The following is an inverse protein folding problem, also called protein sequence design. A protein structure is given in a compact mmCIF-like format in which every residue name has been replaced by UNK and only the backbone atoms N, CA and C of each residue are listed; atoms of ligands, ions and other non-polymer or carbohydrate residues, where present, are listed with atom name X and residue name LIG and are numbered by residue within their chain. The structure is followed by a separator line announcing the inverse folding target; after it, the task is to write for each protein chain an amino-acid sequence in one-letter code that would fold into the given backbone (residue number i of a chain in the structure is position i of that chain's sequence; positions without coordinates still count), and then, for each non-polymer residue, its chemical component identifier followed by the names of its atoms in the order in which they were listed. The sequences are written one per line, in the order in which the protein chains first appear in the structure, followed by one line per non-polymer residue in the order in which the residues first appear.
data_IF_373666903247
#
_entry.id   IF_373666903247
#
_cell.length_a   1.000
_cell.length_b   1.000
_cell.length_c   1.000
_cell.angle_alpha   90.00
_cell.angle_beta   90.00
_cell.angle_gamma   90.00
#
_symmetry.space_group_name_H-M   'P 1'
#
loop_
_entity.id
_entity.type
_entity.pdbx_description
1 polymer ?
#
# COMPACT_ATOMS: atom_id res chain seq x y z
N UNK A 1 9.42 15.21 -11.07
CA UNK A 1 10.01 15.67 -9.30
C UNK A 1 11.44 14.98 -9.32
N UNK A 2 12.20 16.24 -8.62
CA UNK A 2 13.32 16.59 -8.43
C UNK A 2 14.07 16.39 -7.31
N UNK A 3 14.80 15.25 -6.74
CA UNK A 3 15.81 15.51 -5.72
C UNK A 3 16.84 15.98 -5.71
N UNK A 4 17.39 17.12 -4.67
CA UNK A 4 19.03 18.09 -4.34
C UNK A 4 19.70 17.34 -3.30
N UNK A 5 20.62 15.80 -3.81
CA UNK A 5 21.33 15.75 -2.22
C UNK A 5 22.43 16.62 -2.06
N UNK A 6 22.54 16.54 -0.50
CA UNK A 6 23.26 17.60 0.12
C UNK A 6 24.79 17.49 0.03
N UNK A 7 24.91 16.08 -0.32
CA UNK A 7 26.44 15.27 -1.20
C UNK A 7 26.19 14.29 -1.57
N UNK A 8 27.13 13.60 -2.38
CA UNK A 8 27.42 11.81 -2.66
C UNK A 8 26.78 10.96 -2.05
N UNK A 9 25.61 10.58 -2.45
CA UNK A 9 25.33 9.38 -1.59
C UNK A 9 24.91 7.78 -2.40
N UNK A 10 25.37 7.03 -2.13
CA UNK A 10 25.33 5.89 -3.19
C UNK A 10 24.27 5.17 -2.77
N UNK A 11 23.11 4.92 -1.99
CA UNK A 11 22.51 4.25 -1.33
C UNK A 11 20.86 5.41 -1.57
N UNK A 12 20.71 6.57 -1.54
CA UNK A 12 19.77 7.43 -1.98
C UNK A 12 18.16 6.89 -2.93
N UNK A 13 19.14 6.18 -3.88
CA UNK A 13 18.24 5.69 -4.88
C UNK A 13 17.23 4.37 -4.78
N UNK A 14 18.17 3.67 -3.46
CA UNK A 14 17.85 2.28 -2.78
C UNK A 14 16.21 2.79 -1.75
N UNK A 15 16.49 3.63 -1.23
CA UNK A 15 15.77 4.92 0.26
C UNK A 15 14.53 5.12 -0.24
N UNK A 16 14.47 5.97 -1.51
CA UNK A 16 13.51 6.66 -2.35
C UNK A 16 12.67 5.89 -3.03
N UNK A 17 13.16 4.20 -4.04
CA UNK A 17 12.98 3.29 -4.05
C UNK A 17 11.46 2.18 -3.44
N UNK A 18 12.35 2.16 -1.99
CA UNK A 18 11.39 1.92 -0.83
C UNK A 18 10.46 2.70 -0.32
N UNK A 19 10.58 3.70 -0.97
CA UNK A 19 9.49 4.92 0.13
C UNK A 19 7.91 4.74 -0.39
N UNK A 20 6.85 4.35 -0.10
CA UNK A 20 5.67 3.89 -0.54
C UNK A 20 4.61 5.60 -1.02
N UNK A 21 4.18 5.64 -1.89
CA UNK A 21 3.39 6.88 -2.70
C UNK A 21 1.82 6.63 -2.01
N UNK A 22 1.23 7.65 -1.03
CA UNK A 22 0.15 7.80 -0.76
C UNK A 22 -0.43 8.47 -1.64
N UNK A 23 -2.41 8.44 -1.66
CA UNK A 23 -2.67 8.99 -2.35
C UNK A 23 -2.92 10.41 -1.58
N UNK A 24 -2.80 11.89 -2.57
CA UNK A 24 -2.99 13.13 -1.53
C UNK A 24 -4.06 13.10 -1.09
N UNK A 25 -5.30 13.20 -1.73
CA UNK A 25 -6.81 13.40 -1.49
C UNK A 25 -7.29 12.52 -0.70
N UNK A 26 -6.73 12.02 -0.27
CA UNK A 26 -7.07 11.21 1.26
C UNK A 26 -6.17 11.50 2.36
N UNK A 27 -5.23 11.41 2.06
CA UNK A 27 -4.15 11.93 3.07
C UNK A 27 -4.03 13.10 3.59
N UNK A 28 -4.13 14.22 2.92
CA UNK A 28 -4.07 15.42 3.43
C UNK A 28 -5.32 15.91 3.65
N UNK A 29 -6.15 14.95 4.20
CA UNK A 29 -7.58 15.52 5.10
C UNK A 29 -7.34 15.21 6.60
N UNK A 30 -6.28 13.96 7.14
CA UNK A 30 -5.99 13.76 7.85
C UNK A 30 -5.78 14.71 9.15
N UNK A 31 -5.92 14.56 10.11
CA UNK A 31 -5.44 15.91 11.21
C UNK A 31 -4.53 14.95 12.25
N UNK A 32 -3.29 15.68 12.74
CA UNK A 32 -2.95 14.82 14.26
C UNK A 32 -1.47 13.70 13.30
N UNK A 33 -1.18 13.30 13.74
CA UNK A 33 0.02 11.90 13.52
C UNK A 33 -0.28 11.25 12.23
N UNK A 34 -0.35 11.38 11.45
CA UNK A 34 -0.30 10.50 10.21
C UNK A 34 0.04 8.86 10.39
N UNK A 35 1.19 8.57 11.19
CA UNK A 35 1.45 7.11 11.30
C UNK A 35 1.07 6.70 12.07
N UNK A 36 -0.36 7.23 13.06
CA UNK A 36 -1.02 6.30 13.33
C UNK A 36 -2.43 6.08 12.62
N UNK A 37 -2.52 6.79 11.17
CA UNK A 37 -4.14 6.63 10.56
C UNK A 37 -3.65 5.29 10.28
N UNK A 38 -4.79 4.27 9.95
CA UNK A 38 -4.84 2.80 10.13
C UNK A 38 -4.81 2.86 8.20
N UNK A 39 -5.89 3.85 7.25
CA UNK A 39 -6.60 3.73 6.33
C UNK A 39 -7.24 2.38 5.99
N UNK A 40 -8.01 1.78 7.03
CA UNK A 40 -8.49 0.63 7.00
C UNK A 40 -10.03 0.58 6.72
N UNK A 41 -10.89 1.92 5.91
CA UNK A 41 -12.13 1.84 6.13
C UNK A 41 -12.09 1.43 4.00
N UNK A 42 -11.36 2.25 3.58
CA UNK A 42 -11.51 2.01 2.13
C UNK A 42 -10.03 2.49 1.44
N UNK A 43 -8.88 1.25 1.54
CA UNK A 43 -7.71 1.31 1.55
C UNK A 43 -7.44 2.33 -0.04
N UNK A 44 -6.52 3.08 -0.44
CA UNK A 44 -6.62 3.34 -2.09
C UNK A 44 -4.84 3.40 -2.14
N UNK A 45 -4.23 2.55 -2.89
CA UNK A 45 -3.65 2.12 -3.89
C UNK A 45 -3.13 1.71 -5.38
N UNK A 46 -2.27 1.93 -5.47
CA UNK A 46 -2.01 1.99 -6.90
C UNK A 46 -0.85 0.51 -7.62
N UNK A 47 -1.10 -0.72 -6.58
CA UNK A 47 -0.76 -2.13 -6.68
C UNK A 47 -1.66 -2.52 -7.71
N UNK A 48 -1.18 -4.01 -7.93
CA UNK A 48 -2.06 -5.09 -9.04
C UNK A 48 -3.05 -5.52 -8.46
N UNK A 49 -3.50 -4.64 -7.10
CA UNK A 49 -4.76 -5.41 -6.35
C UNK A 49 -5.10 -4.80 -5.32
N UNK A 50 -6.50 -4.88 -5.15
CA UNK A 50 -7.54 -4.06 -4.91
C UNK A 50 -7.74 -5.05 -3.40
N UNK A 51 -8.26 -4.12 -2.46
CA UNK A 51 -8.62 -5.11 -0.98
C UNK A 51 -10.62 -5.06 -1.86
N UNK A 52 -10.69 -6.32 -1.47
CA UNK A 52 -12.25 -6.74 -1.44
C UNK A 52 -13.01 -6.68 -0.30
N UNK A 53 -12.62 -7.23 1.06
CA UNK A 53 -13.19 -7.54 1.90
C UNK A 53 -11.71 -7.81 3.03
N UNK A 54 -12.05 -7.23 4.49
CA UNK A 54 -11.31 -7.71 5.61
C UNK A 54 -12.39 -8.08 6.92
N UNK A 55 -11.59 -9.11 7.27
CA UNK A 55 -12.26 -9.52 8.51
C UNK A 55 -10.79 -10.15 9.32
N UNK A 56 -11.22 -10.34 10.77
CA UNK A 56 -10.09 -10.68 11.49
C UNK A 56 -9.67 -12.10 11.49
N UNK A 57 -10.19 -12.79 10.20
CA UNK A 57 -9.76 -14.31 9.60
C UNK A 57 -9.42 -14.19 8.50
N UNK A 58 -9.72 -13.04 7.70
CA UNK A 58 -9.66 -13.65 6.31
C UNK A 58 -9.33 -11.99 5.62
N UNK A 59 -8.13 -11.36 4.67
CA UNK A 59 -8.37 -10.63 3.84
C UNK A 59 -8.65 -11.17 2.43
N UNK A 60 -9.18 -10.36 1.50
CA UNK A 60 -9.59 -10.87 0.29
C UNK A 60 -9.40 -10.15 -0.80
N UNK A 61 -8.61 -9.75 -1.27
CA UNK A 61 -7.93 -9.13 -2.28
C UNK A 61 -8.38 -9.55 -4.12
N UNK A 62 -8.78 -8.27 -4.67
CA UNK A 62 -9.33 -8.97 -6.15
C UNK A 62 -8.40 -7.96 -7.16
N UNK A 63 -8.23 -8.48 -8.36
CA UNK A 63 -6.63 -7.83 -9.27
C UNK A 63 -7.84 -6.61 -9.65
N UNK A 64 -6.62 -5.07 -9.47
CA UNK A 64 -7.14 -4.10 -10.05
C UNK A 64 -7.16 -3.92 -11.42
N UNK A 65 -8.27 -3.39 -12.00
CA UNK A 65 -8.13 -3.58 -13.66
C UNK A 65 -7.47 -2.25 -14.07
N UNK A 66 -7.20 -1.22 -13.14
CA UNK A 66 -6.97 -0.10 -13.88
C UNK A 66 -4.93 -0.28 -13.33
N UNK A 67 -4.66 -0.99 -13.16
CA UNK A 67 -2.82 -1.23 -12.61
C UNK A 67 -1.97 -1.00 -14.03
N UNK A 68 -1.13 -0.12 -13.88
CA UNK A 68 -0.52 0.08 -14.92
C UNK A 68 0.82 -0.85 -15.20
N UNK A 69 1.08 -1.74 -14.64
CA UNK A 69 1.58 -2.60 -14.93
C UNK A 69 0.90 -4.07 -15.64
N UNK A 70 1.43 -5.17 -16.27
CA UNK A 70 0.70 -6.46 -16.46
C UNK A 70 -0.23 -6.90 -15.31
N UNK A 71 -1.40 -7.34 -15.56
CA UNK A 71 -2.04 -8.05 -14.63
C UNK A 71 -2.05 -8.99 -14.47
N UNK A 72 -2.40 -9.34 -13.00
CA UNK A 72 -1.87 -10.56 -12.79
C UNK A 72 -2.63 -11.72 -13.09
N UNK A 73 -2.30 -12.86 -13.39
CA UNK A 73 -3.05 -13.96 -13.61
C UNK A 73 -3.67 -14.68 -12.73
N UNK A 74 -3.45 -14.17 -11.53
CA UNK A 74 -4.22 -14.91 -10.15
C UNK A 74 -5.12 -13.35 -9.96
N UNK A 75 -6.66 -14.07 -10.24
CA UNK A 75 -7.93 -13.00 -9.94
C UNK A 75 -8.18 -12.49 -8.56
N UNK A 76 -7.61 -13.89 -7.28
CA UNK A 76 -8.38 -13.51 -6.18
C UNK A 76 -7.07 -13.74 -5.32
N UNK A 77 -6.71 -13.06 -3.76
CA UNK A 77 -5.89 -13.33 -2.86
C UNK A 77 -6.75 -13.53 -1.92
N UNK A 78 -6.48 -14.80 -0.91
CA UNK A 78 -7.04 -15.12 0.17
C UNK A 78 -5.81 -15.29 1.00
N UNK A 79 -5.76 -14.24 2.18
CA UNK A 79 -4.88 -14.10 3.27
C UNK A 79 -5.68 -14.57 4.80
N UNK A 80 -5.51 -16.41 4.85
CA UNK A 80 -6.22 -16.45 5.95
C UNK A 80 -5.38 -15.94 7.09
N UNK A 81 -5.68 -15.54 8.45
CA UNK A 81 -5.15 -14.93 9.43
C UNK A 81 -5.56 -16.14 10.95
N UNK A 82 -4.58 -16.77 10.82
CA UNK A 82 -4.57 -18.00 11.98
C UNK A 82 -4.21 -17.22 13.18
N UNK A 83 -5.20 -17.36 13.89
CA UNK A 83 -4.53 -17.00 15.41
C UNK A 83 -3.82 -17.96 16.36
N UNK A 84 -2.76 -18.04 16.71
CA UNK A 84 -1.91 -19.39 17.57
C UNK A 84 -3.06 -18.28 18.99
N UNK A 85 -3.79 -19.83 19.13
CA UNK A 85 -4.47 -19.69 20.76
C UNK A 85 -3.07 -20.53 21.81
N UNK A 86 -2.32 -19.25 22.62
CA UNK A 86 -1.68 -19.96 23.50
C UNK A 86 -2.57 -20.28 24.36
#
# INVERSE_FOLDING_TARGET
MTFTLTGPNSTALFYIGQTYIVPQHVWSTISGDLTKFTNDKNPVGTGPYKLRSFSPDLIIYDVNPSYWGSQPAVKHIYVYLRRRIS
#
